data_IF_024120834545
#
_entry.id   IF_024120834545
#
_cell.length_a   1.000
_cell.length_b   1.000
_cell.length_c   1.000
_cell.angle_alpha   90.00
_cell.angle_beta   90.00
_cell.angle_gamma   90.00
#
_symmetry.space_group_name_H-M   'P 1'
#
loop_
_entity.id
_entity.type
_entity.pdbx_description
1 polymer ?
#
# COMPACT_ATOMS: atom_id res chain seq x y z
N UNK A 1 6.02 33.66 19.37
CA UNK A 1 6.36 32.87 18.62
C UNK A 1 6.50 31.85 19.32
N UNK A 2 5.27 30.45 18.13
CA UNK A 2 5.01 29.10 18.31
C UNK A 2 6.55 28.45 18.09
N UNK A 3 7.06 27.98 19.59
CA UNK A 3 8.21 27.05 19.47
C UNK A 3 7.77 25.74 19.11
N UNK A 4 8.54 24.24 18.56
CA UNK A 4 7.87 23.48 18.63
C UNK A 4 9.65 22.70 19.02
N UNK A 5 9.83 22.51 19.86
CA UNK A 5 10.62 21.17 20.93
C UNK A 5 10.04 19.75 20.11
N UNK A 6 11.38 19.39 19.85
CA UNK A 6 11.75 17.96 19.75
C UNK A 6 12.99 16.64 20.73
N UNK A 7 12.44 15.74 21.39
CA UNK A 7 13.52 15.15 22.11
C UNK A 7 13.77 14.16 21.93
N UNK A 8 14.41 13.34 21.63
CA UNK A 8 14.38 12.12 21.12
C UNK A 8 15.19 11.20 21.91
N UNK A 9 15.10 10.08 22.59
CA UNK A 9 15.51 9.22 23.71
C UNK A 9 16.05 7.68 22.38
N UNK A 10 17.05 7.46 22.69
CA UNK A 10 17.61 6.17 22.38
C UNK A 10 17.50 5.02 22.94
N UNK A 11 17.91 3.52 22.99
CA UNK A 11 17.77 2.39 23.24
C UNK A 11 19.44 2.09 23.58
N UNK A 12 19.82 0.85 24.40
CA UNK A 12 20.94 0.54 24.81
C UNK A 12 21.76 -0.03 23.10
N UNK A 13 21.15 -0.34 22.23
CA UNK A 13 21.66 -0.34 20.69
C UNK A 13 21.62 0.59 20.13
N UNK A 14 21.38 1.92 20.22
CA UNK A 14 21.31 3.44 19.66
C UNK A 14 20.17 3.01 18.69
N UNK A 15 18.82 2.25 18.64
CA UNK A 15 17.55 2.69 18.12
C UNK A 15 17.17 3.61 18.76
N UNK A 16 16.35 4.35 18.22
CA UNK A 16 15.13 5.05 19.19
C UNK A 16 13.78 4.63 19.41
N UNK A 17 13.91 4.91 20.96
CA UNK A 17 13.29 4.32 22.07
C UNK A 17 11.60 5.33 21.87
N UNK A 18 11.93 6.22 21.91
CA UNK A 18 10.87 7.35 22.05
C UNK A 18 11.46 8.89 21.37
N UNK A 19 10.23 9.19 21.15
CA UNK A 19 9.90 10.92 20.05
C UNK A 19 9.16 11.89 21.14
N UNK A 20 9.44 12.79 21.36
CA UNK A 20 8.37 13.91 22.18
C UNK A 20 8.55 15.29 21.16
N UNK A 21 7.54 15.55 20.91
CA UNK A 21 7.05 16.86 20.73
C UNK A 21 6.13 17.83 21.82
N UNK A 22 6.83 18.78 21.43
CA UNK A 22 6.43 19.76 22.58
C UNK A 22 6.09 21.27 21.39
N UNK A 23 4.62 21.14 21.53
CA UNK A 23 4.47 22.79 20.97
C UNK A 23 4.55 23.96 22.30
N UNK A 24 5.20 25.41 22.54
CA UNK A 24 4.90 26.16 23.76
C UNK A 24 3.71 26.33 23.88
N UNK A 25 2.98 26.12 22.89
CA UNK A 25 1.10 26.86 23.31
C UNK A 25 0.63 24.93 23.98
N UNK A 26 0.83 23.97 23.64
CA UNK A 26 -0.01 22.90 24.27
C UNK A 26 0.32 22.63 25.40
N UNK A 27 -0.79 22.17 26.09
CA UNK A 27 -0.80 21.69 27.40
C UNK A 27 0.25 20.28 27.54
N UNK A 28 -0.12 19.67 26.78
CA UNK A 28 -0.03 17.61 26.58
C UNK A 28 1.36 17.64 25.66
N UNK A 29 2.49 17.31 25.63
CA UNK A 29 3.38 17.07 24.69
C UNK A 29 2.65 16.05 23.84
N UNK A 30 2.87 15.31 23.02
CA UNK A 30 2.87 13.95 21.69
C UNK A 30 4.04 13.32 21.92
N UNK A 31 4.05 12.03 22.32
CA UNK A 31 5.03 11.06 23.00
C UNK A 31 4.43 9.76 21.79
N UNK A 32 5.96 9.71 21.23
CA UNK A 32 5.51 8.67 20.26
C UNK A 32 6.93 7.18 21.21
N UNK A 33 6.21 6.06 21.43
CA UNK A 33 7.38 5.26 21.74
C UNK A 33 7.68 3.90 20.78
N UNK A 34 8.95 3.00 20.72
CA UNK A 34 9.12 2.47 19.72
C UNK A 34 9.47 1.06 20.16
N UNK A 35 8.96 -0.12 19.79
CA UNK A 35 9.80 -1.35 20.27
C UNK A 35 10.04 -1.97 19.46
N UNK A 36 11.23 -2.88 19.52
CA UNK A 36 11.98 -3.84 18.32
C UNK A 36 11.89 -5.27 18.72
N UNK A 37 12.27 -5.86 17.79
CA UNK A 37 12.20 -7.30 17.81
C UNK A 37 13.86 -7.96 18.38
N UNK A 38 13.87 -9.32 18.29
CA UNK A 38 15.15 -9.45 18.64
C UNK A 38 15.91 -9.55 17.25
N UNK A 39 15.24 -9.57 15.91
CA UNK A 39 16.52 -8.87 14.95
C UNK A 39 16.64 -7.25 14.84
N UNK A 40 16.16 -6.41 15.76
CA UNK A 40 16.03 -5.01 15.27
C UNK A 40 14.99 -4.28 14.77
N UNK A 41 14.02 -5.15 14.32
CA UNK A 41 13.24 -4.65 13.17
C UNK A 41 11.96 -3.91 14.24
N UNK A 42 11.17 -2.82 13.95
CA UNK A 42 10.43 -2.38 14.60
C UNK A 42 9.21 -2.87 14.70
N UNK A 43 8.56 -3.54 16.04
CA UNK A 43 7.93 -4.43 16.48
C UNK A 43 6.43 -3.79 16.95
N UNK A 44 6.56 -2.60 17.46
CA UNK A 44 5.34 -1.74 17.79
C UNK A 44 5.97 -0.38 17.80
N UNK A 45 5.11 0.29 17.33
CA UNK A 45 5.16 2.21 17.38
C UNK A 45 3.78 2.76 18.25
N UNK A 46 3.85 2.95 19.20
CA UNK A 46 2.84 3.39 19.83
C UNK A 46 2.75 5.06 20.30
N UNK A 47 1.59 5.61 19.69
CA UNK A 47 1.43 7.07 19.91
C UNK A 47 -0.18 7.00 20.48
N UNK A 48 -0.68 8.13 21.59
CA UNK A 48 -1.65 7.63 22.37
C UNK A 48 -1.60 6.36 23.26
N UNK A 49 -2.78 5.82 22.97
CA UNK A 49 -3.62 4.90 23.84
C UNK A 49 -3.35 3.84 22.72
N UNK A 50 -3.47 4.35 21.26
CA UNK A 50 -3.68 3.03 20.28
C UNK A 50 -2.26 2.91 19.50
N UNK A 51 -1.48 1.16 20.09
CA UNK A 51 -0.49 0.68 19.62
C UNK A 51 -0.48 0.54 18.36
N UNK A 52 0.66 0.47 17.28
CA UNK A 52 0.57 -0.16 15.85
C UNK A 52 1.67 -0.88 15.91
N UNK A 53 1.36 -2.50 15.78
CA UNK A 53 1.85 -3.90 15.98
C UNK A 53 2.49 -4.28 14.78
N UNK A 54 3.78 -3.98 14.22
CA UNK A 54 4.36 -4.97 12.79
C UNK A 54 5.27 -6.70 13.58
N UNK A 55 4.55 -7.41 12.60
CA UNK A 55 5.45 -8.52 12.65
C UNK A 55 5.79 -9.39 10.57
N UNK A 56 6.85 -9.86 11.29
CA UNK A 56 7.72 -10.11 9.63
C UNK A 56 7.78 -11.57 9.53
N UNK A 57 7.66 -12.07 8.39
CA UNK A 57 8.15 -13.36 8.29
C UNK A 57 9.83 -13.56 8.05
N UNK A 58 10.50 -14.86 8.28
CA UNK A 58 11.85 -15.23 8.13
C UNK A 58 12.70 -14.71 7.04
N UNK A 59 12.60 -13.44 5.94
CA UNK A 59 12.78 -13.13 5.40
C UNK A 59 12.85 -11.81 5.91
N UNK A 60 12.39 -11.03 6.41
CA UNK A 60 11.99 -10.02 7.42
C UNK A 60 11.17 -8.84 6.27
N UNK A 61 10.56 -9.43 5.53
CA UNK A 61 8.84 -8.80 5.35
C UNK A 61 7.91 -8.75 6.17
N UNK A 62 7.03 -7.57 5.59
CA UNK A 62 5.94 -7.34 6.85
C UNK A 62 5.15 -8.79 6.11
N UNK A 63 4.92 -9.03 7.24
CA UNK A 63 3.88 -10.00 7.27
C UNK A 63 2.17 -9.72 8.15
N UNK A 64 2.31 -8.76 8.64
CA UNK A 64 1.13 -8.12 9.81
C UNK A 64 1.54 -6.83 10.23
N UNK A 65 0.71 -5.86 10.04
CA UNK A 65 0.20 -4.37 10.88
C UNK A 65 -0.97 -4.18 11.60
N UNK A 66 -0.90 -4.33 12.67
CA UNK A 66 -2.31 -4.83 13.64
C UNK A 66 -2.05 -2.97 14.30
N UNK A 67 -3.61 -2.53 14.30
CA UNK A 67 -4.28 -1.07 15.42
C UNK A 67 -4.88 -1.47 15.54
N UNK A 68 -5.67 -1.51 16.65
CA UNK A 68 -7.21 -1.99 16.56
C UNK A 68 -7.92 -0.53 16.63
N UNK A 69 -9.30 -0.84 15.97
CA UNK A 69 -9.61 -1.96 15.43
C UNK A 69 -8.90 -2.62 13.88
N UNK A 70 -8.55 -1.72 13.11
CA UNK A 70 -7.88 -2.36 12.00
C UNK A 70 -6.32 -3.44 12.12
N UNK A 71 -6.79 -4.67 11.00
CA UNK A 71 -5.51 -5.09 10.90
C UNK A 71 -5.15 -5.79 8.96
N UNK A 72 -4.24 -5.27 8.83
CA UNK A 72 -3.88 -5.76 7.62
C UNK A 72 -2.54 -6.73 7.96
N UNK A 73 -2.58 -7.93 6.77
CA UNK A 73 -1.74 -9.14 6.31
C UNK A 73 -1.17 -9.26 4.97
N UNK A 74 0.04 -9.43 4.88
CA UNK A 74 0.65 -9.15 3.52
C UNK A 74 1.28 -10.87 3.54
N UNK A 75 1.16 -11.39 2.46
CA UNK A 75 0.97 -12.91 1.75
C UNK A 75 2.14 -12.48 0.94
N UNK A 76 3.03 -13.49 0.52
CA UNK A 76 4.01 -13.91 -0.39
C UNK A 76 4.11 -14.93 -1.07
N UNK A 77 4.09 -15.53 -0.30
CA UNK A 77 4.70 -17.11 -0.77
C UNK A 77 3.52 -18.05 -0.18
N UNK A 78 2.55 -17.62 0.20
CA UNK A 78 1.67 -18.68 0.55
C UNK A 78 0.25 -17.76 0.49
N UNK A 79 -0.06 -17.28 -0.70
CA UNK A 79 -1.50 -16.88 -0.85
C UNK A 79 -2.69 -17.77 -0.63
N UNK A 80 -3.66 -16.94 -0.35
CA UNK A 80 -5.22 -17.64 -0.41
C UNK A 80 -5.37 -17.63 -1.87
N UNK A 81 -6.89 -18.41 -2.27
CA UNK A 81 -7.66 -18.17 -3.46
C UNK A 81 -7.24 -18.00 -4.84
N UNK A 82 -5.79 -19.13 -4.66
CA UNK A 82 -5.60 -19.40 -6.17
C UNK A 82 -4.44 -18.47 -6.50
N UNK A 83 -4.10 -17.10 -5.49
CA UNK A 83 -3.00 -16.36 -5.97
C UNK A 83 -1.35 -17.29 -6.31
N UNK A 84 -0.35 -16.76 -7.00
CA UNK A 84 0.79 -17.17 -7.22
C UNK A 84 1.73 -17.27 -6.07
N UNK A 85 2.27 -17.88 -5.58
CA UNK A 85 3.58 -18.26 -5.00
C UNK A 85 4.34 -17.02 -5.73
N UNK A 86 4.98 -15.79 -4.50
CA UNK A 86 5.93 -14.93 -4.90
C UNK A 86 7.05 -15.33 -3.98
N UNK A 87 8.52 -15.04 -4.17
CA UNK A 87 9.72 -15.56 -3.39
C UNK A 87 10.54 -14.24 -3.44
N UNK A 88 10.03 -13.09 -4.49
CA UNK A 88 11.05 -12.28 -4.88
C UNK A 88 10.39 -10.89 -3.76
N UNK A 89 9.74 -11.12 -2.96
CA UNK A 89 9.29 -10.10 -1.80
C UNK A 89 8.16 -8.93 -2.69
N UNK A 90 7.47 -9.53 -3.59
CA UNK A 90 6.25 -8.97 -4.21
C UNK A 90 5.15 -9.11 -3.51
N UNK A 91 3.84 -8.82 -3.10
CA UNK A 91 2.98 -8.96 -2.25
C UNK A 91 2.15 -10.07 -3.17
N UNK A 92 1.31 -11.16 -2.91
CA UNK A 92 0.98 -11.90 -3.60
C UNK A 92 -0.47 -11.47 -3.44
N UNK A 93 -0.33 -11.58 -1.61
CA UNK A 93 -2.23 -11.14 -1.66
C UNK A 93 -2.20 -10.16 -0.16
N UNK A 94 -2.69 -9.37 -0.17
CA UNK A 94 -3.16 -8.50 0.99
C UNK A 94 -4.73 -8.72 1.00
N UNK A 95 -4.50 -9.12 2.88
CA UNK A 95 -5.82 -9.45 3.47
C UNK A 95 -5.92 -8.04 4.65
N UNK A 96 -7.47 -7.29 4.55
CA UNK A 96 -7.42 -6.43 5.95
C UNK A 96 -9.00 -6.52 6.51
N UNK A 97 -8.72 -6.24 7.43
CA UNK A 97 -10.11 -5.90 8.25
C UNK A 97 -10.22 -4.70 9.30
N UNK A 98 -11.37 -4.51 9.05
CA UNK A 98 -11.83 -3.46 10.40
C UNK A 98 -12.75 -3.66 11.51
N UNK A 99 -12.84 -3.82 12.48
CA UNK A 99 -13.08 -4.63 13.73
C UNK A 99 -14.45 -5.67 13.37
N UNK A 100 -15.52 -5.70 13.40
CA UNK A 100 -16.52 -6.72 12.98
C UNK A 100 -16.79 -6.74 11.08
N UNK A 101 -16.27 -5.88 10.36
CA UNK A 101 -16.47 -5.82 9.18
C UNK A 101 -16.35 -6.76 8.52
N UNK A 102 -16.81 -7.58 7.01
CA UNK A 102 -16.32 -8.32 6.63
C UNK A 102 -14.46 -8.20 6.65
N UNK A 103 -13.65 -9.40 6.10
CA UNK A 103 -12.42 -9.21 5.91
C UNK A 103 -12.29 -9.48 4.60
N UNK A 104 -11.42 -8.46 3.81
CA UNK A 104 -11.31 -8.35 2.92
C UNK A 104 -10.29 -8.49 1.82
N UNK A 105 -9.89 -9.23 0.76
CA UNK A 105 -8.98 -9.41 0.33
C UNK A 105 -8.60 -9.01 -0.98
N UNK A 106 -7.16 -8.42 -1.52
CA UNK A 106 -7.01 -8.88 -2.44
C UNK A 106 -5.25 -9.89 -3.09
N UNK A 107 -5.88 -10.65 -4.03
CA UNK A 107 -5.04 -11.45 -4.97
C UNK A 107 -4.54 -10.75 -5.91
N UNK A 108 -3.43 -11.02 -5.79
CA UNK A 108 -2.20 -9.66 -7.40
C UNK A 108 -1.70 -11.08 -8.22
N UNK A 109 -1.55 -10.21 -9.03
CA UNK A 109 -0.94 -10.69 -10.34
C UNK A 109 0.18 -10.27 -10.96
N UNK A 110 1.35 -10.69 -11.20
CA UNK A 110 2.15 -9.67 -11.86
C UNK A 110 2.66 -10.26 -13.34
N UNK A 111 3.32 -9.51 -14.58
CA UNK A 111 4.21 -10.43 -15.24
C UNK A 111 5.18 -11.01 -15.61
N UNK A 112 6.15 -11.30 -15.91
CA UNK A 112 7.21 -11.92 -15.95
C UNK A 112 8.31 -10.33 -15.84
N UNK A 113 8.10 -9.32 -15.83
CA UNK A 113 9.03 -8.56 -14.70
C UNK A 113 8.76 -7.74 -13.66
N UNK A 114 7.65 -8.46 -13.24
CA UNK A 114 6.74 -7.95 -11.80
C UNK A 114 6.47 -6.93 -11.91
N UNK A 115 5.94 -6.71 -12.95
CA UNK A 115 4.33 -5.19 -13.56
C UNK A 115 3.29 -5.80 -12.80
N UNK A 116 2.30 -5.36 -11.98
CA UNK A 116 0.79 -5.72 -11.45
C UNK A 116 -0.16 -5.88 -12.79
N UNK A 117 -0.45 -6.79 -13.28
CA UNK A 117 -1.57 -6.91 -14.09
C UNK A 117 -3.13 -7.39 -14.08
N UNK A 118 -3.15 -7.56 -12.75
CA UNK A 118 -4.46 -7.98 -12.02
C UNK A 118 -4.16 -7.88 -10.70
N UNK A 119 -5.66 -7.05 -10.11
CA UNK A 119 -6.26 -7.10 -8.65
C UNK A 119 -7.28 -7.69 -8.43
N UNK A 120 -7.66 -9.21 -7.87
CA UNK A 120 -8.64 -9.60 -7.58
C UNK A 120 -9.11 -9.55 -6.06
N UNK A 121 -10.37 -9.10 -6.20
CA UNK A 121 -11.15 -8.52 -4.47
C UNK A 121 -12.27 -9.87 -4.26
N UNK A 122 -12.03 -9.99 -3.04
CA UNK A 122 -12.55 -11.16 -2.21
C UNK A 122 -12.76 -10.43 -1.10
N UNK A 123 -14.47 -11.06 -0.87
CA UNK A 123 -15.14 -10.69 0.72
C UNK A 123 -15.04 -11.67 1.49
N UNK A 124 -14.88 -11.81 2.83
CA UNK A 124 -14.68 -13.61 3.24
C UNK A 124 -14.43 -14.75 2.40
N UNK A 125 -13.64 -14.54 1.82
CA UNK A 125 -13.06 -15.73 0.67
C UNK A 125 -13.85 -15.64 0.03
N UNK A 126 -14.51 -15.32 -0.51
CA UNK A 126 -15.89 -15.24 -1.14
C UNK A 126 -15.33 -14.36 -2.81
N UNK A 127 -14.90 -15.20 -4.11
CA UNK A 127 -14.45 -13.89 -4.95
C UNK A 127 -15.93 -12.85 -5.11
N UNK A 128 -15.38 -11.30 -5.24
CA UNK A 128 -16.46 -10.73 -5.89
C UNK A 128 -15.68 -9.58 -7.06
N UNK A 129 -16.65 -9.29 -7.71
CA UNK A 129 -16.23 -8.21 -8.73
C UNK A 129 -16.68 -6.77 -7.95
N UNK A 130 -16.81 -6.34 -6.80
CA UNK A 130 -16.99 -5.46 -5.98
C UNK A 130 -16.00 -4.31 -6.49
N UNK A 131 -14.40 -4.55 -6.35
CA UNK A 131 -13.07 -3.76 -6.51
C UNK A 131 -12.12 -4.20 -7.17
N UNK A 132 -12.19 -4.99 -8.32
CA UNK A 132 -11.41 -5.46 -9.21
C UNK A 132 -10.36 -5.26 -10.45
N UNK A 133 -9.48 -4.79 -10.29
CA UNK A 133 -8.32 -4.21 -11.45
C UNK A 133 -8.01 -5.69 -12.47
N UNK A 134 -8.09 -5.65 -13.15
CA UNK A 134 -7.81 -5.88 -14.39
C UNK A 134 -7.32 -5.55 -16.08
N UNK A 135 -6.38 -6.14 -16.91
CA UNK A 135 -6.44 -5.93 -18.00
C UNK A 135 -5.25 -4.47 -17.96
N UNK A 136 -4.51 -4.92 -17.01
CA UNK A 136 -3.28 -3.73 -16.71
C UNK A 136 -2.25 -3.75 -17.98
N UNK A 137 -1.99 -3.02 -18.60
CA UNK A 137 -1.38 -3.60 -19.90
C UNK A 137 0.20 -2.36 -19.69
N UNK A 138 1.08 -2.73 -20.26
CA UNK A 138 2.51 -1.33 -20.24
C UNK A 138 3.07 -1.90 -21.66
N UNK A 139 3.97 -0.74 -21.65
CA UNK A 139 4.99 -0.91 -23.08
C UNK A 139 6.30 -1.45 -22.66
N UNK A 140 7.33 -1.31 -23.48
CA UNK A 140 8.39 -1.97 -23.09
C UNK A 140 9.08 -1.23 -22.37
N UNK A 141 8.66 0.04 -22.16
CA UNK A 141 9.28 1.12 -21.39
C UNK A 141 8.76 1.59 -19.65
N UNK A 142 7.35 0.76 -19.34
CA UNK A 142 7.06 0.34 -18.57
C UNK A 142 5.75 0.78 -17.90
N UNK A 143 5.60 1.85 -19.35
CA UNK A 143 4.49 2.84 -19.12
C UNK A 143 3.15 2.31 -19.25
N UNK A 144 2.00 2.72 -18.69
CA UNK A 144 0.67 2.01 -18.49
C UNK A 144 -0.03 2.20 -19.65
N UNK A 145 -0.66 1.00 -20.65
CA UNK A 145 -1.44 1.13 -22.05
C UNK A 145 -3.20 1.20 -21.83
N UNK A 146 -3.07 0.56 -20.69
CA UNK A 146 -4.54 0.12 -20.13
C UNK A 146 -4.58 0.03 -19.02
N UNK A 147 -6.28 -0.38 -18.31
CA UNK A 147 -6.87 -0.96 -16.93
C UNK A 147 -7.90 -0.67 -17.22
N UNK A 148 -8.35 -1.80 -16.58
CA UNK A 148 -9.92 -2.00 -16.13
C UNK A 148 -10.19 -2.14 -14.67
N UNK A 149 -11.00 -1.69 -14.41
CA UNK A 149 -11.55 -1.44 -12.89
C UNK A 149 -13.21 -1.89 -12.87
N UNK A 150 -13.72 -2.05 -11.78
CA UNK A 150 -14.86 -2.17 -11.59
C UNK A 150 -15.04 -1.54 -10.20
N UNK A 151 -16.48 -1.20 -10.04
CA UNK A 151 -16.62 -0.46 -8.54
C UNK A 151 -18.18 -1.20 -8.23
N UNK A 152 -18.85 -1.69 -7.29
CA UNK A 152 -19.92 -2.60 -7.15
C UNK A 152 -20.67 -3.54 -8.18
N UNK A 153 -19.38 -4.22 -8.31
CA UNK A 153 -19.71 -5.13 -9.03
C UNK A 153 -19.40 -4.61 -10.77
N UNK A 154 -20.12 -3.34 -11.36
CA UNK A 154 -19.56 -3.04 -12.20
C UNK A 154 -18.73 -2.13 -12.79
N UNK A 155 -18.04 -2.12 -14.60
CA UNK A 155 -17.01 -1.43 -15.33
C UNK A 155 -17.42 -0.32 -14.31
N UNK A 156 -16.30 0.37 -13.47
CA UNK A 156 -15.95 2.05 -13.69
C UNK A 156 -15.27 2.53 -14.19
N UNK A 157 -14.14 2.22 -14.45
CA UNK A 157 -13.33 2.29 -15.91
C UNK A 157 -12.88 1.37 -16.73
N UNK A 158 -12.51 2.02 -17.91
CA UNK A 158 -11.85 1.04 -19.36
C UNK A 158 -11.46 1.92 -20.10
N UNK A 159 -9.99 2.00 -19.32
CA UNK A 159 -8.83 3.22 -20.00
C UNK A 159 -7.66 2.72 -21.06
N UNK A 160 -7.73 3.56 -22.12
CA UNK A 160 -6.36 3.16 -22.72
C UNK A 160 -5.53 4.78 -22.93
N UNK A 161 -4.25 4.32 -22.92
CA UNK A 161 -3.20 5.60 -22.50
C UNK A 161 -2.44 5.56 -23.91
N UNK A 162 -2.86 6.02 -24.76
CA UNK A 162 -1.50 6.29 -26.43
C UNK A 162 -0.87 7.03 -26.01
N UNK A 163 0.37 7.36 -25.93
CA UNK A 163 1.66 7.73 -25.79
C UNK A 163 2.82 8.34 -26.95
N UNK A 164 3.41 9.23 -26.88
CA UNK A 164 4.22 9.79 -28.08
C UNK A 164 5.87 9.49 -27.36
N UNK A 165 6.16 8.38 -27.50
CA UNK A 165 7.51 8.30 -26.64
C UNK A 165 6.82 7.86 -25.12
N UNK A 166 7.06 8.53 -23.84
CA UNK A 166 7.20 8.84 -22.31
C UNK A 166 6.12 9.26 -22.12
N UNK A 167 5.38 10.65 -23.05
CA UNK A 167 4.14 11.64 -23.02
C UNK A 167 3.00 10.74 -23.46
N UNK A 168 1.75 10.81 -22.24
CA UNK A 168 0.59 11.11 -22.62
C UNK A 168 0.13 11.37 -23.40
N UNK A 169 -0.35 11.13 -24.64
CA UNK A 169 -0.97 12.13 -25.58
C UNK A 169 -2.78 12.08 -25.45
N UNK A 170 -3.35 11.29 -25.04
CA UNK A 170 -4.35 10.64 -24.99
C UNK A 170 -5.30 9.57 -24.25
N UNK A 171 -6.13 9.72 -23.45
CA UNK A 171 -6.70 8.45 -22.78
C UNK A 171 -7.99 8.30 -23.28
N UNK A 172 -8.54 7.14 -23.94
CA UNK A 172 -9.78 7.09 -23.93
C UNK A 172 -10.29 5.81 -23.50
N UNK A 173 -11.58 6.04 -23.84
CA UNK A 173 -12.67 5.02 -23.02
C UNK A 173 -13.97 5.16 -22.19
N UNK A 174 -14.09 5.00 -21.13
CA UNK A 174 -15.14 5.18 -19.97
C UNK A 174 -14.58 6.87 -19.50
N UNK A 175 -13.51 7.23 -19.63
CA UNK A 175 -12.95 8.65 -19.63
C UNK A 175 -12.91 9.13 -20.95
N UNK A 176 -11.98 10.23 -21.41
CA UNK A 176 -11.20 10.80 -22.60
C UNK A 176 -10.93 11.89 -22.11
N UNK A 177 -9.25 12.26 -22.70
CA UNK A 177 -8.77 13.33 -22.24
C UNK A 177 -7.24 13.22 -23.56
N UNK A 178 -7.50 14.51 -24.33
CA UNK A 178 -5.94 14.62 -25.64
C UNK A 178 -5.44 15.72 -24.61
N UNK A 179 -4.10 15.41 -24.49
CA UNK A 179 -3.36 15.92 -23.71
C UNK A 179 -1.58 16.76 -24.77
N UNK A 180 -1.60 17.60 -24.29
CA UNK A 180 -0.80 18.94 -25.26
C UNK A 180 0.21 19.43 -24.69
N UNK A 181 1.81 19.68 -24.83
CA UNK A 181 2.63 19.71 -23.94
C UNK A 181 3.38 21.52 -25.04
N UNK A 182 3.89 21.92 -24.29
CA UNK A 182 4.87 22.75 -24.63
C UNK A 182 5.98 22.06 -24.89
N UNK A 183 6.80 23.38 -25.96
CA UNK A 183 8.66 22.58 -26.34
C UNK A 183 9.27 22.30 -25.05
N UNK A 184 8.97 22.72 -23.59
CA UNK A 184 9.40 22.20 -22.70
C UNK A 184 8.82 20.77 -21.75
N UNK A 185 7.96 20.62 -22.15
CA UNK A 185 6.75 19.80 -22.06
C UNK A 185 6.44 19.83 -21.13
N UNK A 186 6.10 20.70 -20.57
CA UNK A 186 5.02 21.46 -19.63
C UNK A 186 3.25 21.01 -20.20
N UNK A 187 2.73 20.71 -19.52
CA UNK A 187 1.05 20.47 -19.55
C UNK A 187 0.41 21.49 -19.68
#
# INVERSE_FOLDING_TARGET
>A
QRGLTTTLAYDHDGRLSSQRLALSSATIPMTTNYSYDEAGRLSEKTLGPTPVSYAYNVRGWIGKIASAPFVSELRYENPRYGGAPLYSGMVSQWTWKHGQQPENDYVFSYDGVGRLVAAKHFVDGARTDGYTERGIRYDANGNLLAISRTAGGAVSDSLRFTLGGDVLLDVSGTSTGVFEYDPSGNL
#
